data_IF_115494047671
#
_entry.id   IF_115494047671
#
_cell.length_a   1.000
_cell.length_b   1.000
_cell.length_c   1.000
_cell.angle_alpha   90.00
_cell.angle_beta   90.00
_cell.angle_gamma   90.00
#
_symmetry.space_group_name_H-M   'P 1'
#
loop_
_entity.id
_entity.type
_entity.pdbx_description
1 polymer ?
#
# COMPACT_ATOMS: atom_id res chain seq x y z
N UNK A 1 2.54 17.20 -1.86
CA UNK A 1 2.15 16.58 -0.71
C UNK A 1 2.67 17.58 0.28
N UNK A 2 2.18 17.85 1.66
CA UNK A 2 2.27 18.65 2.56
C UNK A 2 3.54 18.19 3.27
N UNK A 3 4.83 19.34 3.32
CA UNK A 3 6.04 19.33 3.70
C UNK A 3 6.31 18.78 5.12
N UNK A 4 5.65 19.16 5.90
CA UNK A 4 5.34 18.49 7.43
C UNK A 4 5.37 16.97 7.52
N UNK A 5 4.16 16.59 6.40
CA UNK A 5 4.01 14.76 6.75
C UNK A 5 5.16 14.36 6.04
N UNK A 6 5.22 14.81 5.15
CA UNK A 6 6.44 13.99 3.96
C UNK A 6 7.76 13.96 5.35
N UNK A 7 8.11 15.11 5.60
CA UNK A 7 9.26 15.15 6.78
C UNK A 7 8.86 13.48 7.44
N UNK A 8 8.24 13.48 8.33
CA UNK A 8 7.84 13.10 8.90
C UNK A 8 7.73 11.29 8.81
N UNK A 9 7.44 11.17 7.29
CA UNK A 9 7.38 9.78 6.63
C UNK A 9 8.70 9.86 6.07
N UNK A 10 9.74 10.44 6.15
CA UNK A 10 11.23 10.29 5.65
C UNK A 10 11.79 10.24 6.40
N UNK A 11 11.32 9.92 8.14
CA UNK A 11 12.42 9.32 9.70
C UNK A 11 12.61 8.06 9.15
N UNK A 12 14.14 7.96 9.42
CA UNK A 12 14.64 6.19 9.42
C UNK A 12 13.90 5.82 10.35
N UNK A 13 13.54 4.78 10.16
CA UNK A 13 13.25 3.57 11.53
C UNK A 13 14.35 2.82 11.76
N UNK A 14 14.42 2.20 12.91
CA UNK A 14 15.36 1.15 13.64
C UNK A 14 15.74 0.01 12.66
N UNK A 15 14.23 -0.29 12.20
CA UNK A 15 15.20 -1.45 11.11
C UNK A 15 15.10 -1.00 9.92
N UNK A 16 15.37 -0.06 9.23
CA UNK A 16 16.05 0.70 8.32
C UNK A 16 17.29 1.42 8.33
N UNK A 17 17.37 1.37 9.50
CA UNK A 17 18.76 1.66 9.94
C UNK A 17 19.95 0.97 10.03
N UNK A 18 19.47 -0.52 10.43
CA UNK A 18 20.09 -1.70 10.34
C UNK A 18 20.26 -2.10 8.80
N UNK A 19 19.26 -2.69 7.74
CA UNK A 19 19.47 -2.38 6.48
C UNK A 19 20.61 -1.28 5.95
N UNK A 20 20.47 -0.10 6.46
CA UNK A 20 21.30 0.91 5.94
C UNK A 20 22.82 0.42 5.81
N UNK A 21 22.99 0.16 6.66
CA UNK A 21 24.71 -0.31 7.28
C UNK A 21 24.85 -1.69 6.65
N UNK A 22 24.30 -1.97 6.18
CA UNK A 22 24.34 -3.51 5.13
C UNK A 22 24.06 -4.96 5.86
N UNK A 23 23.54 -4.93 7.23
CA UNK A 23 23.30 -5.76 7.96
C UNK A 23 21.78 -6.30 7.93
N UNK A 24 22.32 -8.17 7.31
CA UNK A 24 21.36 -9.12 6.91
C UNK A 24 20.45 -8.32 5.58
N UNK A 25 19.15 -9.21 5.39
CA UNK A 25 17.98 -9.77 4.87
C UNK A 25 17.12 -9.06 5.34
N UNK A 26 15.73 -8.72 4.77
CA UNK A 26 14.91 -8.31 5.15
C UNK A 26 14.22 -9.15 6.61
N UNK A 27 13.95 -8.18 7.82
CA UNK A 27 13.31 -9.31 8.84
C UNK A 27 11.81 -9.55 8.80
N UNK A 28 12.06 -11.33 7.86
CA UNK A 28 10.78 -11.91 7.92
C UNK A 28 10.04 -11.81 8.93
N UNK A 29 10.18 -12.26 10.24
CA UNK A 29 9.58 -12.16 11.45
C UNK A 29 8.39 -10.74 11.86
N UNK A 30 9.12 -9.69 11.11
CA UNK A 30 8.28 -8.40 10.94
C UNK A 30 6.96 -8.93 10.34
N UNK A 31 7.05 -9.35 9.11
CA UNK A 31 5.95 -9.35 8.53
C UNK A 31 5.39 -10.85 7.96
N UNK A 32 5.81 -11.68 8.28
CA UNK A 32 5.25 -13.49 7.85
C UNK A 32 5.71 -14.44 8.76
N UNK A 33 5.01 -15.20 9.20
CA UNK A 33 5.05 -16.29 9.76
C UNK A 33 6.39 -17.20 9.15
N UNK A 34 7.50 -17.61 10.01
CA UNK A 34 8.63 -19.09 9.65
C UNK A 34 7.75 -19.88 8.60
N UNK A 35 8.71 -20.40 7.81
CA UNK A 35 8.31 -21.20 6.37
C UNK A 35 7.18 -20.93 5.38
N UNK A 36 6.69 -19.60 5.51
CA UNK A 36 5.87 -19.00 4.89
C UNK A 36 6.32 -17.81 3.82
N UNK A 37 5.99 -17.66 2.78
CA UNK A 37 6.08 -16.54 1.99
C UNK A 37 4.76 -15.03 1.72
N UNK A 38 4.10 -15.15 3.09
CA UNK A 38 2.65 -14.39 2.92
C UNK A 38 3.19 -13.44 3.65
N UNK A 39 3.15 -12.17 3.58
CA UNK A 39 3.06 -11.26 4.59
C UNK A 39 1.63 -10.80 5.51
N UNK A 40 1.58 -10.81 6.61
CA UNK A 40 0.38 -11.25 7.52
C UNK A 40 -0.55 -10.18 7.55
N UNK A 41 -1.11 -9.61 7.64
CA UNK A 41 -2.07 -8.32 8.14
C UNK A 41 -1.88 -8.19 9.81
N UNK A 42 -2.00 -9.78 9.98
CA UNK A 42 -2.37 -9.81 11.53
C UNK A 42 -1.20 -9.11 12.30
N UNK A 43 0.13 -8.89 11.66
CA UNK A 43 1.38 -8.67 12.34
C UNK A 43 1.39 -7.16 11.61
N UNK A 44 0.43 -6.57 11.03
CA UNK A 44 0.88 -4.91 10.45
C UNK A 44 -0.11 -3.91 11.05
N UNK A 45 -1.34 -4.65 11.58
CA UNK A 45 -3.25 -4.32 11.82
C UNK A 45 -3.31 -4.65 13.31
N UNK A 46 -3.25 -3.21 13.77
CA UNK A 46 -4.28 -3.45 15.27
C UNK A 46 -5.79 -4.06 15.29
N UNK A 47 -5.66 -4.67 16.42
CA UNK A 47 -6.73 -5.70 16.24
C UNK A 47 -8.17 -4.41 16.05
N UNK A 48 -9.05 -4.76 15.02
CA UNK A 48 -10.21 -4.33 14.95
C UNK A 48 -9.96 -3.00 13.89
N UNK A 49 -9.04 -2.60 13.64
CA UNK A 49 -8.91 -1.78 12.39
C UNK A 49 -9.34 -2.85 11.32
N UNK A 50 -9.31 -1.84 10.01
CA UNK A 50 -9.44 -2.62 8.85
C UNK A 50 -8.75 -1.78 7.68
N UNK A 51 -8.02 -0.72 7.71
CA UNK A 51 -6.96 0.16 7.44
C UNK A 51 -5.76 0.26 8.20
N UNK A 52 -4.50 0.39 7.76
CA UNK A 52 -3.59 0.97 8.02
C UNK A 52 -2.46 1.12 7.52
N UNK A 53 -1.53 2.00 7.84
CA UNK A 53 -0.25 2.35 7.35
C UNK A 53 1.21 2.13 7.60
N UNK A 54 2.22 2.19 6.52
CA UNK A 54 3.17 1.81 7.17
C UNK A 54 4.46 2.29 5.86
N UNK A 55 5.53 3.01 6.20
CA UNK A 55 6.59 3.82 5.93
C UNK A 55 6.71 2.65 4.66
N UNK A 56 7.19 2.88 3.23
CA UNK A 56 7.55 1.53 2.82
C UNK A 56 9.10 1.47 3.06
N UNK A 57 9.54 0.08 3.44
CA UNK A 57 11.29 -0.44 3.98
C UNK A 57 12.04 -0.08 2.52
N UNK A 58 13.00 0.49 3.59
CA UNK A 58 13.96 1.21 2.41
C UNK A 58 15.50 0.29 2.13
N UNK A 59 16.19 0.73 1.68
CA UNK A 59 17.34 0.15 1.89
C UNK A 59 17.57 -1.82 1.72
N UNK A 60 17.03 -2.16 1.58
CA UNK A 60 16.72 -3.68 1.79
C UNK A 60 15.80 -4.34 0.25
N UNK A 61 16.51 -5.02 -0.74
CA UNK A 61 15.43 -5.96 -1.33
C UNK A 61 14.82 -7.20 -0.53
N UNK A 62 13.37 -7.01 -0.82
CA UNK A 62 12.00 -7.70 -0.54
C UNK A 62 11.86 -8.94 -1.66
N UNK A 63 12.28 -9.86 -1.13
CA UNK A 63 12.16 -11.07 -2.25
C UNK A 63 10.51 -11.77 -2.42
N UNK A 64 10.24 -12.08 -3.60
CA UNK A 64 9.27 -12.63 -3.57
C UNK A 64 7.77 -13.17 -2.81
N UNK A 65 6.76 -12.44 -2.73
CA UNK A 65 5.85 -12.32 -1.65
C UNK A 65 5.01 -12.69 -2.10
N UNK A 66 3.57 -13.00 -1.15
CA UNK A 66 2.12 -12.81 -1.27
C UNK A 66 1.83 -11.84 0.02
N UNK A 67 0.45 -11.38 -0.36
CA UNK A 67 -0.24 -10.45 0.98
C UNK A 67 -1.78 -11.87 1.24
N UNK A 68 -1.98 -11.81 2.51
CA UNK A 68 -3.79 -11.72 2.99
C UNK A 68 -4.29 -10.87 3.08
N UNK A 69 -4.33 -9.24 2.41
CA UNK A 69 -4.59 -8.27 2.54
C UNK A 69 -4.48 -7.57 0.87
N UNK A 70 -5.33 -6.78 0.85
CA UNK A 70 -5.10 -5.48 -0.36
C UNK A 70 -3.51 -4.78 -0.02
N UNK A 71 -2.77 -4.52 -0.34
CA UNK A 71 -2.01 -3.54 -0.58
C UNK A 71 -2.20 -2.08 -1.58
N UNK A 72 -2.34 -0.97 -0.79
CA UNK A 72 -1.77 0.01 -1.99
C UNK A 72 -1.19 0.74 -1.42
N UNK A 73 0.27 1.10 -2.66
CA UNK A 73 1.31 2.09 -2.19
C UNK A 73 1.11 3.12 -3.14
N UNK A 74 1.49 4.21 -2.51
CA UNK A 74 1.27 5.26 -2.57
C UNK A 74 3.09 6.27 -2.72
N UNK A 75 3.05 6.79 -4.05
CA UNK A 75 4.84 7.13 -3.82
C UNK A 75 4.64 8.58 -3.56
N UNK A 76 5.25 8.67 -2.30
CA UNK A 76 5.27 10.24 -1.72
C UNK A 76 6.33 10.70 -2.28
N UNK A 77 7.54 10.83 -3.15
CA UNK A 77 8.76 11.30 -3.79
C UNK A 77 9.64 10.11 -4.15
N UNK A 78 10.22 10.34 -4.60
CA UNK A 78 11.58 9.64 -5.70
C UNK A 78 10.59 8.64 -6.72
N UNK A 79 11.06 7.13 -6.20
CA UNK A 79 10.34 6.23 -7.14
C UNK A 79 10.65 4.48 -6.42
N UNK A 80 10.01 3.58 -6.75
CA UNK A 80 10.50 2.47 -6.28
C UNK A 80 10.25 1.34 -7.44
N UNK A 81 10.83 0.44 -7.70
CA UNK A 81 11.18 -0.57 -8.47
C UNK A 81 10.31 -1.51 -8.07
N UNK A 82 9.16 -2.20 -8.51
CA UNK A 82 8.55 -3.43 -8.17
C UNK A 82 8.38 -4.81 -9.09
N UNK A 83 8.57 -6.09 -8.64
CA UNK A 83 8.13 -6.60 -9.98
C UNK A 83 6.72 -7.41 -9.41
N UNK A 84 5.90 -7.25 -10.33
CA UNK A 84 4.13 -7.79 -10.05
C UNK A 84 4.05 -8.58 -10.89
N UNK A 85 3.72 -10.13 -10.55
CA UNK A 85 3.94 -11.39 -11.17
C UNK A 85 4.61 -11.34 -12.60
N UNK A 86 5.28 -11.02 -12.18
CA UNK A 86 6.68 -10.97 -13.49
C UNK A 86 6.85 -9.74 -14.22
N UNK A 87 5.60 -8.79 -13.64
CA UNK A 87 6.03 -7.86 -14.62
C UNK A 87 7.17 -6.56 -13.70
N UNK A 88 8.04 -5.93 -14.47
CA UNK A 88 8.56 -4.93 -13.38
C UNK A 88 7.43 -3.68 -13.77
N UNK A 89 7.54 -3.08 -12.87
CA UNK A 89 7.04 -1.90 -12.63
C UNK A 89 7.71 -0.69 -11.75
N UNK A 90 8.01 0.58 -12.65
CA UNK A 90 8.55 1.72 -12.10
C UNK A 90 7.58 2.37 -11.48
N UNK A 91 7.59 2.73 -10.35
CA UNK A 91 6.38 3.21 -9.53
C UNK A 91 7.07 4.61 -8.91
N UNK A 92 6.66 5.82 -10.01
CA UNK A 92 6.95 7.35 -9.59
C UNK A 92 5.98 7.92 -8.46
N UNK A 93 6.95 9.22 -8.45
CA UNK A 93 5.64 10.05 -7.06
C UNK A 93 4.31 10.42 -8.17
N UNK A 94 3.39 10.64 -7.39
CA UNK A 94 2.08 10.74 -7.16
C UNK A 94 1.49 9.99 -8.08
N UNK A 95 2.33 8.47 -7.85
CA UNK A 95 1.55 7.17 -9.27
C UNK A 95 1.26 6.13 -7.62
N UNK A 96 -0.21 4.93 -7.90
CA UNK A 96 -0.44 4.69 -7.41
C UNK A 96 -0.66 2.65 -7.77
N UNK A 97 0.20 2.20 -6.80
CA UNK A 97 0.14 0.36 -6.90
C UNK A 97 -0.73 0.05 -6.15
N UNK A 98 -2.02 -1.16 -6.77
CA UNK A 98 -2.92 -1.29 -6.13
C UNK A 98 -2.53 -2.99 -6.59
N UNK A 99 -2.21 -3.91 -5.66
CA UNK A 99 -2.45 -5.24 -5.14
C UNK A 99 -3.24 -5.77 -4.49
N UNK A 100 -3.90 -6.86 -4.93
CA UNK A 100 -4.58 -7.84 -4.51
C UNK A 100 -4.21 -9.10 -3.69
N UNK A 101 -5.32 -10.27 -3.24
CA UNK A 101 -4.32 -11.09 -2.26
C UNK A 101 -3.61 -12.04 -3.50
N UNK A 102 -3.81 -12.35 -4.88
CA UNK A 102 -3.38 -12.79 -5.76
C UNK A 102 -2.33 -12.51 -6.21
N UNK A 103 -2.05 -11.37 -6.36
CA UNK A 103 -0.50 -10.81 -6.79
C UNK A 103 0.66 -11.45 -6.25
N UNK A 104 1.54 -11.67 -7.00
CA UNK A 104 3.20 -11.93 -6.36
C UNK A 104 3.77 -10.53 -6.22
N UNK A 105 4.38 -10.20 -5.75
CA UNK A 105 5.48 -8.77 -5.38
C UNK A 105 7.05 -9.14 -5.22
N UNK A 106 7.35 -8.82 -5.82
CA UNK A 106 8.93 -8.52 -5.32
C UNK A 106 9.47 -7.31 -4.88
N UNK A 107 10.54 -6.36 -4.45
CA UNK A 107 10.91 -4.96 -4.01
C UNK A 107 12.09 -5.22 -4.20
N UNK A 108 12.52 -4.17 -5.22
CA UNK A 108 14.05 -3.47 -5.18
C UNK A 108 14.49 -2.78 -4.21
N UNK A 109 15.52 -2.62 -3.55
CA UNK A 109 15.74 -1.79 -2.66
C UNK A 109 15.78 -0.29 -2.95
N UNK A 110 14.52 0.49 -2.02
CA UNK A 110 14.41 1.86 -2.39
C UNK A 110 15.71 2.52 -1.66
N UNK A 111 16.39 3.68 -2.65
CA UNK A 111 16.94 4.90 -1.63
C UNK A 111 16.30 5.93 -0.56
N UNK A 112 17.00 6.49 0.19
CA UNK A 112 17.11 7.66 1.29
C UNK A 112 15.59 8.12 0.94
N UNK A 113 15.61 9.08 -0.28
CA UNK A 113 14.85 10.15 -0.76
C UNK A 113 13.64 9.55 -1.32
N UNK A 114 13.62 8.17 -1.53
CA UNK A 114 12.11 7.40 -1.74
C UNK A 114 11.31 7.15 -0.99
N UNK A 115 10.42 7.95 -1.13
CA UNK A 115 9.78 8.23 0.16
C UNK A 115 7.91 7.55 -0.14
N UNK A 116 7.80 6.12 -0.23
CA UNK A 116 6.35 5.24 -0.57
C UNK A 116 5.74 5.48 1.18
N UNK A 117 3.96 4.89 1.05
CA UNK A 117 3.30 4.75 2.28
C UNK A 117 2.52 3.51 1.34
N UNK A 118 2.72 2.51 2.48
CA UNK A 118 1.89 1.15 2.16
C UNK A 118 0.77 1.12 3.04
N UNK A 119 -0.72 1.03 2.34
CA UNK A 119 -1.72 0.75 2.70
C UNK A 119 -1.95 -0.72 2.66
N UNK A 120 -2.24 -1.29 4.21
CA UNK A 120 -2.28 -2.32 4.54
C UNK A 120 -4.18 -2.48 4.28
N UNK A 121 -5.00 -3.00 3.67
CA UNK A 121 -6.03 -2.77 4.13
C UNK A 121 -7.20 -3.75 3.63
N UNK A 122 -7.56 -4.44 4.79
CA UNK A 122 -9.10 -5.41 4.89
C UNK A 122 -9.80 -5.48 3.81
N UNK A 123 -10.43 -6.49 2.82
CA UNK A 123 -11.13 -6.74 1.98
C UNK A 123 -12.70 -5.65 2.52
N UNK A 124 -13.08 -6.52 4.02
CA UNK A 124 -13.92 -5.86 4.17
C UNK A 124 -14.57 -4.24 4.11
N UNK A 125 -13.42 -3.55 4.09
CA UNK A 125 -12.96 -2.35 4.03
C UNK A 125 -13.51 -1.22 2.77
N UNK A 126 -13.85 -2.06 1.72
CA UNK A 126 -13.94 -1.90 0.64
C UNK A 126 -15.60 -2.10 0.00
N UNK A 127 -16.49 -2.61 1.08
CA UNK A 127 -17.79 -2.96 0.98
C UNK A 127 -18.45 -1.47 0.67
N UNK A 128 -18.17 -0.33 1.37
CA UNK A 128 -18.26 1.58 1.27
C UNK A 128 -18.34 1.84 -0.02
N UNK A 129 -16.77 1.74 -0.83
CA UNK A 129 -16.23 1.96 -1.86
C UNK A 129 -17.44 1.45 -2.60
N UNK A 130 -17.25 0.10 -2.65
CA UNK A 130 -18.37 -0.51 -3.66
C UNK A 130 -19.77 0.03 -3.70
N UNK A 131 -20.19 0.34 -3.01
CA UNK A 131 -21.51 0.76 -2.56
C UNK A 131 -21.76 2.65 -3.17
N UNK A 132 -20.55 2.82 -3.62
CA UNK A 132 -20.31 4.25 -4.02
C UNK A 132 -20.46 4.38 -5.27
N UNK A 133 -19.45 2.78 -6.05
CA UNK A 133 -19.04 2.79 -8.00
C UNK A 133 -20.43 2.47 -8.38
N UNK A 134 -21.80 2.83 -8.38
CA UNK A 134 -22.49 2.41 -9.48
C UNK A 134 -22.70 1.24 -10.23
N UNK A 135 -23.60 0.76 -10.58
CA UNK A 135 -23.42 -0.31 -11.46
C UNK A 135 -22.80 -0.52 -12.98
N UNK A 136 -22.38 0.18 -13.18
CA UNK A 136 -21.38 0.30 -14.69
C UNK A 136 -19.96 -0.46 -14.72
N UNK A 137 -20.15 -1.59 -15.16
CA UNK A 137 -18.66 -2.53 -14.90
C UNK A 137 -17.54 -1.53 -15.34
N UNK A 138 -16.43 -1.54 -14.80
CA UNK A 138 -15.27 -0.64 -15.42
C UNK A 138 -14.31 -1.70 -14.61
N UNK A 139 -13.05 -1.36 -14.66
CA UNK A 139 -11.74 -2.28 -14.47
C UNK A 139 -11.46 -2.10 -12.77
N UNK A 140 -11.91 -0.71 -12.42
CA UNK A 140 -11.82 -0.57 -11.08
C UNK A 140 -12.93 -1.57 -10.01
N UNK A 141 -13.68 -1.12 -10.50
CA UNK A 141 -15.06 -2.13 -10.03
C UNK A 141 -14.63 -3.50 -10.35
N UNK A 142 -14.13 -3.77 -11.07
CA UNK A 142 -13.89 -5.12 -11.42
C UNK A 142 -12.65 -5.92 -10.13
N UNK A 143 -11.10 -4.97 -10.34
CA UNK A 143 -10.55 -5.08 -9.56
C UNK A 143 -11.33 -5.13 -7.77
N UNK A 144 -11.99 -4.72 -7.46
CA UNK A 144 -12.74 -4.07 -5.71
C UNK A 144 -13.10 -5.75 -5.63
N UNK A 145 -14.05 -6.03 -6.82
CA UNK A 145 -14.97 -6.77 -6.34
C UNK A 145 -13.69 -8.48 -6.85
N UNK A 146 -12.61 -8.37 -7.20
CA UNK A 146 -11.83 -9.12 -7.21
C UNK A 146 -11.45 -9.49 -5.65
N UNK A 147 -11.08 -8.43 -4.86
CA UNK A 147 -10.48 -8.32 -3.73
C UNK A 147 -11.43 -8.87 -2.87
N UNK A 148 -12.83 -8.87 -2.92
CA UNK A 148 -13.96 -9.52 -1.94
C UNK A 148 -13.75 -10.80 -2.43
N UNK A 149 -13.08 -11.55 -3.41
CA UNK A 149 -13.25 -12.62 -3.68
C UNK A 149 -11.80 -13.30 -3.08
N UNK A 150 -11.41 -14.60 -2.73
CA UNK A 150 -10.82 -15.10 -2.03
C UNK A 150 -9.50 -15.58 -3.09
N UNK A 151 -10.08 -15.98 -4.50
CA UNK A 151 -9.64 -16.78 -5.25
C UNK A 151 -9.85 -16.67 -6.63
N UNK A 152 -8.96 -16.80 -7.75
CA UNK A 152 -9.61 -16.57 -9.28
C UNK A 152 -10.03 -15.40 -9.52
N UNK A 153 -9.05 -13.98 -9.36
CA UNK A 153 -9.30 -13.18 -9.76
C UNK A 153 -8.83 -13.21 -11.22
N UNK A 154 -9.17 -12.27 -11.65
CA UNK A 154 -8.99 -11.85 -13.47
C UNK A 154 -7.75 -10.92 -13.44
N UNK A 155 -8.10 -9.29 -12.31
CA UNK A 155 -6.89 -8.64 -12.47
C UNK A 155 -6.35 -8.36 -10.67
N UNK A 156 -5.20 -8.87 -11.26
CA UNK A 156 -4.64 -8.94 -9.85
C UNK A 156 -4.15 -8.12 -9.29
N UNK A 157 -3.34 -6.58 -9.99
CA UNK A 157 -3.19 -6.07 -9.59
C UNK A 157 -3.56 -4.09 -10.51
N UNK A 158 -3.65 -2.70 -9.86
CA UNK A 158 -4.11 -2.05 -10.72
C UNK A 158 -2.67 -0.78 -10.87
N UNK A 159 -1.95 -0.76 -11.75
CA UNK A 159 -1.15 0.89 -11.79
C UNK A 159 -1.40 2.08 -12.15
N UNK A 160 -1.45 3.48 -11.65
CA UNK A 160 -2.05 4.64 -12.03
C UNK A 160 -1.06 5.55 -12.43
N UNK A 161 -1.11 5.76 -13.18
CA UNK A 161 -0.19 6.70 -13.76
C UNK A 161 -1.31 8.27 -12.95
N UNK A 162 -1.29 8.49 -11.82
CA UNK A 162 -2.21 10.38 -11.44
C UNK A 162 -1.14 11.38 -11.18
N UNK A 163 -0.57 11.45 -11.37
CA UNK A 163 0.97 12.22 -10.53
C UNK A 163 0.47 14.16 -10.55
N UNK A 164 -0.47 14.11 -11.64
CA UNK A 164 -1.31 15.27 -12.38
C UNK A 164 -2.10 15.49 -12.36
N UNK A 165 -3.43 14.23 -11.52
CA UNK A 165 -4.61 14.18 -11.20
C UNK A 165 -4.77 14.84 -9.58
N UNK A 166 -4.71 16.24 -9.65
CA UNK A 166 -4.90 16.96 -7.58
C UNK A 166 -5.96 16.10 -7.36
N UNK A 167 -6.93 16.23 -7.44
CA UNK A 167 -8.19 15.76 -7.22
C UNK A 167 -7.64 14.28 -6.24
N UNK A 168 -6.77 13.52 -7.33
CA UNK A 168 -6.58 12.25 -6.30
C UNK A 168 -5.51 12.60 -5.47
N UNK A 169 -4.14 13.44 -5.66
CA UNK A 169 -3.34 13.77 -4.70
C UNK A 169 -3.52 14.00 -3.53
N UNK A 170 -4.79 15.22 -3.45
CA UNK A 170 -5.12 15.87 -2.44
C UNK A 170 -5.99 14.35 -1.46
N UNK A 171 -6.51 13.55 -2.14
CA UNK A 171 -7.22 12.64 -1.39
C UNK A 171 -6.33 11.68 -1.09
N UNK A 172 -5.34 11.06 -1.44
CA UNK A 172 -4.57 10.66 -0.82
C UNK A 172 -3.57 11.58 0.17
N UNK A 173 -3.42 12.19 0.05
CA UNK A 173 -2.64 13.35 1.38
C UNK A 173 -3.82 13.19 2.08
N UNK A 174 -4.44 13.73 2.54
CA UNK A 174 -5.84 13.50 3.39
C UNK A 174 -5.73 12.00 4.21
N UNK A 175 -6.40 10.92 3.37
CA UNK A 175 -5.85 9.91 3.83
C UNK A 175 -4.51 9.61 4.74
N UNK A 176 -3.82 9.72 4.42
CA UNK A 176 -2.46 9.66 4.96
C UNK A 176 -2.17 10.07 5.84
N UNK A 177 -2.52 11.60 5.75
CA UNK A 177 -2.96 12.67 7.06
C UNK A 177 -3.57 12.22 8.28
N UNK A 178 -4.42 11.31 8.33
CA UNK A 178 -6.09 11.40 9.04
C UNK A 178 -5.94 10.05 9.70
N UNK A 179 -4.99 9.30 8.67
CA UNK A 179 -4.62 7.76 9.33
C UNK A 179 -3.49 7.75 10.17
N UNK A 180 -2.19 8.58 9.71
CA UNK A 180 -1.12 9.04 10.34
C UNK A 180 -1.27 9.93 12.20
N UNK A 181 -2.22 10.41 11.94
CA UNK A 181 -2.41 11.77 12.77
C UNK A 181 -3.32 10.92 14.20
N UNK A 182 -4.63 9.85 13.32
CA UNK A 182 -4.86 8.97 14.57
C UNK A 182 -6.50 10.10 14.67
N UNK A 183 -7.10 10.70 13.93
CA UNK A 183 -8.09 11.25 13.69
C UNK A 183 -9.02 10.88 14.48
N UNK A 184 -9.91 11.45 15.76
CA UNK A 184 -11.47 10.57 15.96
C UNK A 184 -12.28 10.74 15.18
N UNK A 185 -13.05 9.26 14.83
CA UNK A 185 -14.17 9.24 13.53
C UNK A 185 -13.57 8.45 12.70
N UNK A 186 -12.38 8.65 12.52
CA UNK A 186 -11.53 8.19 11.19
C UNK A 186 -11.75 7.18 10.21
N UNK A 187 -13.17 6.10 10.58
CA UNK A 187 -13.29 4.81 9.78
C UNK A 187 -13.97 5.62 8.99
N UNK A 188 -15.23 6.34 9.01
CA UNK A 188 -16.41 7.19 8.23
C UNK A 188 -15.22 7.79 6.73
N UNK A 189 -14.20 8.60 7.65
CA UNK A 189 -13.60 9.38 7.01
C UNK A 189 -12.81 8.72 5.97
N UNK A 190 -12.21 8.12 6.11
CA UNK A 190 -11.49 7.00 5.43
C UNK A 190 -12.15 6.35 4.25
N UNK A 191 -13.04 5.69 4.45
CA UNK A 191 -13.85 4.77 4.19
C UNK A 191 -14.71 5.58 2.67
N UNK A 192 -15.18 6.67 3.03
CA UNK A 192 -15.34 7.97 1.86
C UNK A 192 -14.21 8.46 0.93
N UNK A 193 -13.01 9.16 1.57
CA UNK A 193 -11.87 9.12 1.15
C UNK A 193 -11.49 7.95 -0.51
N UNK A 194 -11.50 6.90 0.46
CA UNK A 194 -11.76 5.62 -0.69
C UNK A 194 -12.54 5.49 -1.62
N UNK A 195 -13.51 5.56 -1.24
CA UNK A 195 -14.66 5.64 -2.05
C UNK A 195 -14.82 6.43 -3.29
N UNK A 196 -13.95 8.09 -3.34
CA UNK A 196 -14.35 9.17 -3.95
C UNK A 196 -12.98 8.70 -4.73
N UNK A 197 -11.18 7.94 -4.37
CA UNK A 197 -10.51 7.53 -4.90
C UNK A 197 -10.37 6.79 -6.28
#
# INVERSE_FOLDING_TARGET
MNQELLNELRQISTEESEYREGKGDVNRGIYMEPETHMVDYKRLIESGKTIEIRTHTRFVYFPQHTHNYVELIYMCSGHTTHIVNGDQIELGTGELLFLNQNATQEIYPAGEEDIAVNFIILPAFFDYALSMMGEEENLVRKFVLDCLKSKDADVSYLHFQVADVLPIQNLMENLIWTIHNKQPNKRSIHQATMGLL
#
